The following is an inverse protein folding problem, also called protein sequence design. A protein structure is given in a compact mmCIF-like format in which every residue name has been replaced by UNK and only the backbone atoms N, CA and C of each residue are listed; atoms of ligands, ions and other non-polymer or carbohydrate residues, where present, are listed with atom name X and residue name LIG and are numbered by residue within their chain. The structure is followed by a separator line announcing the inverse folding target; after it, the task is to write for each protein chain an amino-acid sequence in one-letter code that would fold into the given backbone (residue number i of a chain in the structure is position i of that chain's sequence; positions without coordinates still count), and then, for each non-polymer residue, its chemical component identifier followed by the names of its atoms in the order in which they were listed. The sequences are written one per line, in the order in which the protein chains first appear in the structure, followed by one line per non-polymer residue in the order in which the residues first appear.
data_IF_941300386713
#
_entry.id   IF_941300386713
#
_cell.length_a   1.000
_cell.length_b   1.000
_cell.length_c   1.000
_cell.angle_alpha   90.00
_cell.angle_beta   90.00
_cell.angle_gamma   90.00
#
_symmetry.space_group_name_H-M   'P 1'
#
loop_
_entity.id
_entity.type
_entity.pdbx_description
1 polymer ?
#
# COMPACT_ATOMS: atom_id res chain seq x y z
N UNK A 1 10.98 -5.31 -18.53
CA UNK A 1 10.02 -4.50 -17.49
C UNK A 1 9.38 -3.40 -18.77
N UNK A 2 7.58 -3.08 -18.23
CA UNK A 2 6.99 -1.97 -18.38
C UNK A 2 7.44 -0.90 -18.70
N UNK A 3 7.39 0.16 -19.94
CA UNK A 3 7.72 1.94 -19.48
C UNK A 3 7.16 2.26 -18.02
N UNK A 4 5.91 2.00 -17.92
CA UNK A 4 4.96 2.79 -16.64
C UNK A 4 4.05 1.55 -15.77
N UNK A 5 4.39 2.00 -15.06
CA UNK A 5 2.95 0.89 -13.98
C UNK A 5 1.87 2.51 -13.95
N UNK A 6 0.23 1.75 -14.04
CA UNK A 6 -0.76 2.97 -14.06
C UNK A 6 -1.50 2.66 -12.48
N UNK A 7 -1.39 2.92 -11.67
CA UNK A 7 -1.79 2.43 -10.20
C UNK A 7 -2.70 3.56 -9.87
N UNK A 8 -3.97 3.16 -9.24
CA UNK A 8 -5.09 3.60 -8.98
C UNK A 8 -4.85 3.91 -7.49
N UNK A 9 -5.21 5.59 -6.91
CA UNK A 9 -4.91 5.79 -5.81
C UNK A 9 -6.25 6.16 -5.06
N UNK A 10 -6.70 5.32 -4.31
CA UNK A 10 -8.57 6.13 -3.62
C UNK A 10 -8.08 6.15 -1.96
N UNK A 11 -8.84 7.36 -1.90
CA UNK A 11 -8.51 8.15 -0.65
C UNK A 11 -9.97 8.16 -0.28
N UNK A 12 -10.59 7.29 1.16
CA UNK A 12 -11.75 7.16 1.64
C UNK A 12 -11.48 7.81 2.75
N UNK A 13 -12.81 8.88 3.18
CA UNK A 13 -13.20 9.40 4.50
C UNK A 13 -13.75 9.29 5.63
N UNK A 14 -13.43 7.77 5.70
CA UNK A 14 -13.74 7.38 6.77
C UNK A 14 -13.20 7.63 8.02
N UNK A 15 -14.55 8.27 9.12
CA UNK A 15 -14.23 8.56 10.47
C UNK A 15 -13.86 7.63 11.45
N UNK A 16 -12.76 7.94 11.95
CA UNK A 16 -12.48 6.91 13.02
C UNK A 16 -13.27 7.23 14.70
N UNK A 17 -13.42 7.91 14.89
CA UNK A 17 -14.64 7.94 16.16
C UNK A 17 -15.72 7.08 15.36
N UNK A 18 -16.36 7.41 14.68
CA UNK A 18 -17.68 6.78 14.57
C UNK A 18 -17.47 4.97 13.96
N UNK A 19 -16.40 5.11 13.30
CA UNK A 19 -16.35 3.53 12.73
C UNK A 19 -15.79 2.96 14.18
N UNK A 20 -14.62 3.35 15.14
CA UNK A 20 -14.20 2.39 16.06
C UNK A 20 -14.64 2.65 17.18
N UNK A 21 -16.11 3.17 17.92
CA UNK A 21 -16.24 3.48 18.71
C UNK A 21 -16.34 2.39 20.67
N UNK A 22 -15.72 2.55 21.24
CA UNK A 22 -15.11 2.03 22.46
C UNK A 22 -16.52 1.29 22.79
N UNK A 23 -17.35 2.06 22.59
CA UNK A 23 -19.02 1.56 23.44
C UNK A 23 -19.88 0.04 22.94
N UNK A 24 -18.91 -0.15 21.59
CA UNK A 24 -19.95 -1.16 20.96
C UNK A 24 -19.12 -2.56 21.53
N UNK A 25 -18.01 -2.08 22.47
CA UNK A 25 -17.00 -3.53 23.08
C UNK A 25 -16.03 -4.35 21.80
N UNK A 26 -16.03 -3.89 20.26
CA UNK A 26 -15.33 -4.85 19.84
C UNK A 26 -14.67 -3.23 18.48
N UNK A 27 -13.27 -3.72 18.69
CA UNK A 27 -12.70 -2.76 17.20
C UNK A 27 -12.72 -3.12 16.10
N UNK A 28 -14.38 -3.11 15.61
CA UNK A 28 -14.66 -3.10 14.50
C UNK A 28 -15.52 -1.93 13.81
N UNK A 29 -15.46 -2.00 12.43
CA UNK A 29 -16.42 -0.88 11.63
C UNK A 29 -17.75 -0.48 11.75
N UNK A 30 -18.11 0.48 12.28
CA UNK A 30 -19.46 0.28 12.45
C UNK A 30 -20.34 0.57 11.39
N UNK A 31 -21.81 -0.40 11.54
CA UNK A 31 -22.52 -0.73 10.61
C UNK A 31 -23.02 1.04 10.14
N UNK A 32 -23.14 2.25 10.35
CA UNK A 32 -23.31 3.11 9.63
C UNK A 32 -22.03 3.66 8.44
N UNK A 33 -20.42 3.47 8.94
CA UNK A 33 -19.02 3.77 8.45
C UNK A 33 -19.15 2.32 7.54
N UNK A 34 -19.61 1.58 7.80
CA UNK A 34 -19.22 0.64 6.46
C UNK A 34 -20.01 0.55 5.55
N UNK A 35 -21.32 0.76 5.58
CA UNK A 35 -22.07 1.13 4.21
C UNK A 35 -21.59 2.92 3.65
N UNK A 36 -20.65 3.81 4.40
CA UNK A 36 -20.40 4.90 4.00
C UNK A 36 -19.08 4.66 3.19
N UNK A 37 -18.36 3.43 4.10
CA UNK A 37 -16.71 2.75 3.08
C UNK A 37 -17.19 2.51 2.09
N UNK A 38 -17.71 1.89 2.13
CA UNK A 38 -18.58 0.91 0.96
C UNK A 38 -18.89 2.22 -0.57
N UNK A 39 -19.70 2.99 -0.07
CA UNK A 39 -19.93 3.29 -1.21
C UNK A 39 -19.02 4.18 -2.03
N UNK A 40 -17.91 5.04 -1.03
CA UNK A 40 -16.94 6.22 -1.47
C UNK A 40 -16.33 4.58 -2.38
N UNK A 41 -15.74 3.38 -2.27
CA UNK A 41 -14.83 2.29 -2.52
C UNK A 41 -15.38 1.96 -3.92
N UNK A 42 -17.02 1.24 -3.66
CA UNK A 42 -17.48 1.44 -5.22
C UNK A 42 -17.84 2.46 -6.60
N UNK A 43 -17.71 4.01 -5.45
CA UNK A 43 -17.59 4.88 -6.45
C UNK A 43 -16.29 5.29 -7.00
N UNK A 44 -15.23 5.20 -5.99
CA UNK A 44 -13.72 5.10 -7.02
C UNK A 44 -13.52 4.49 -8.01
N UNK A 45 -13.76 2.70 -7.64
CA UNK A 45 -13.74 2.04 -8.37
C UNK A 45 -13.92 1.71 -10.18
N UNK A 46 -15.62 2.02 -9.93
CA UNK A 46 -16.00 2.67 -11.26
C UNK A 46 -15.44 3.87 -11.90
N UNK A 47 -14.76 4.98 -11.12
CA UNK A 47 -14.61 5.72 -11.81
C UNK A 47 -13.06 5.71 -12.46
N UNK A 48 -12.19 4.74 -12.01
CA UNK A 48 -11.12 4.16 -12.27
C UNK A 48 -11.29 3.12 -13.23
N UNK A 49 -12.67 2.13 -13.42
CA UNK A 49 -12.45 1.09 -14.49
C UNK A 49 -13.02 2.06 -15.73
N UNK A 50 -13.67 3.51 -15.64
CA UNK A 50 -14.00 4.45 -16.85
C UNK A 50 -13.33 5.43 -17.24
N UNK A 51 -11.43 5.35 -16.53
CA UNK A 51 -10.33 5.89 -16.89
C UNK A 51 -9.70 5.26 -18.14
N UNK A 52 -9.62 6.39 -19.18
CA UNK A 52 -8.55 5.74 -20.51
C UNK A 52 -7.30 4.83 -20.20
N UNK A 53 -6.59 5.51 -18.81
CA UNK A 53 -5.26 4.74 -18.58
C UNK A 53 -5.59 3.58 -17.31
N UNK A 54 -6.76 2.92 -17.92
CA UNK A 54 -7.37 1.66 -16.66
C UNK A 54 -6.18 1.33 -15.80
N UNK A 55 -6.16 1.74 -14.05
CA UNK A 55 -4.82 1.52 -13.69
C UNK A 55 -4.89 -0.50 -13.46
N UNK A 56 -3.48 -0.69 -13.28
CA UNK A 56 -3.04 -2.00 -12.97
C UNK A 56 -3.06 -2.49 -11.64
N UNK A 57 -2.56 -1.65 -10.76
CA UNK A 57 -2.71 -1.87 -9.72
C UNK A 57 -3.58 -0.44 -8.94
N UNK A 58 -4.17 -1.09 -7.95
CA UNK A 58 -5.39 -0.07 -7.05
C UNK A 58 -4.75 -0.49 -5.81
N UNK A 59 -4.57 0.59 -5.39
CA UNK A 59 -4.62 1.03 -3.36
C UNK A 59 -5.65 2.02 -2.84
N UNK A 60 -5.94 0.99 -1.06
CA UNK A 60 -6.87 2.21 -0.58
C UNK A 60 -6.22 2.04 0.60
N UNK A 61 -6.57 2.90 1.38
CA UNK A 61 -5.59 3.09 2.82
C UNK A 61 -5.74 2.07 3.90
N UNK A 62 -5.28 2.32 4.82
CA UNK A 62 -5.01 1.48 6.16
C UNK A 62 -6.73 1.52 6.91
N UNK A 63 -7.19 0.11 7.18
CA UNK A 63 -7.96 0.06 7.66
C UNK A 63 -9.72 0.68 6.68
N UNK A 64 -9.41 0.68 5.57
CA UNK A 64 -10.31 1.35 4.43
C UNK A 64 -11.47 0.19 4.22
N UNK A 65 -11.77 -0.70 3.73
CA UNK A 65 -12.16 -1.89 3.61
C UNK A 65 -12.62 -2.81 5.02
N UNK A 66 -14.44 -2.79 4.92
CA UNK A 66 -14.72 -3.45 5.88
C UNK A 66 -14.53 -5.20 5.68
N UNK A 67 -14.25 -5.58 6.73
CA UNK A 67 -14.78 -7.14 6.24
C UNK A 67 -15.73 -7.93 5.99
N UNK A 68 -17.04 -7.12 6.26
CA UNK A 68 -18.04 -7.57 5.85
C UNK A 68 -18.09 -7.81 3.99
N UNK A 69 -17.35 -6.70 3.40
CA UNK A 69 -16.92 -6.57 2.07
C UNK A 69 -16.56 -6.63 1.05
N UNK A 70 -15.39 -7.75 1.72
CA UNK A 70 -14.41 -8.81 1.41
C UNK A 70 -14.52 -9.59 -0.11
N UNK A 71 -15.70 -10.18 -0.39
CA UNK A 71 -16.25 -11.06 -1.45
C UNK A 71 -16.75 -9.68 -2.26
N UNK A 72 -17.55 -9.21 -2.27
CA UNK A 72 -18.34 -7.69 -2.86
C UNK A 72 -17.38 -7.48 -3.34
N UNK A 73 -16.15 -7.03 -2.99
CA UNK A 73 -15.19 -5.85 -3.45
C UNK A 73 -13.84 -7.00 -4.40
N UNK A 74 -13.32 -8.18 -3.96
CA UNK A 74 -13.21 -8.90 -4.61
C UNK A 74 -13.71 -9.15 -5.91
N UNK A 75 -15.16 -9.17 -6.26
CA UNK A 75 -15.39 -9.39 -7.12
C UNK A 75 -15.57 -7.94 -8.52
N UNK A 76 -15.50 -6.96 -7.50
CA UNK A 76 -15.28 -5.80 -8.18
C UNK A 76 -13.54 -5.51 -8.66
N UNK A 77 -13.22 -5.87 -8.40
CA UNK A 77 -11.50 -5.99 -8.12
C UNK A 77 -10.90 -7.03 -9.72
N UNK A 78 -11.79 -8.29 -9.54
CA UNK A 78 -11.77 -9.19 -10.62
C UNK A 78 -12.38 -8.82 -12.10
N UNK A 79 -13.41 -8.04 -12.38
CA UNK A 79 -13.57 -7.28 -13.37
C UNK A 79 -13.40 -6.62 -13.90
N UNK A 80 -12.46 -5.37 -12.95
CA UNK A 80 -11.78 -5.01 -13.96
C UNK A 80 -9.86 -5.65 -13.97
N UNK A 81 -9.61 -6.42 -13.56
CA UNK A 81 -8.52 -7.20 -13.64
C UNK A 81 -7.63 -6.21 -13.23
N UNK A 82 -7.76 -5.60 -12.29
CA UNK A 82 -6.44 -5.07 -11.76
C UNK A 82 -6.16 -5.88 -10.31
N UNK A 83 -5.08 -5.66 -9.94
CA UNK A 83 -4.32 -6.14 -8.57
C UNK A 83 -4.28 -4.86 -7.67
N UNK A 84 -5.15 -5.35 -6.43
CA UNK A 84 -5.29 -4.49 -5.25
C UNK A 84 -4.62 -4.77 -4.15
N UNK A 85 -4.23 -3.72 -3.63
CA UNK A 85 -3.53 -3.48 -2.09
C UNK A 85 -4.04 -2.35 -1.18
N UNK A 86 -4.98 -3.34 -0.57
CA UNK A 86 -6.12 -2.23 0.46
C UNK A 86 -6.06 -2.66 1.94
N UNK A 87 -6.18 -1.92 2.97
CA UNK A 87 -5.88 -1.71 4.35
C UNK A 87 -7.29 -2.34 5.05
N UNK A 88 -7.49 -3.71 5.03
CA UNK A 88 -8.83 -4.21 5.99
C UNK A 88 -9.17 -4.19 7.46
N UNK A 89 -10.15 -3.87 7.64
CA UNK A 89 -10.58 -3.93 9.21
C UNK A 89 -10.17 -4.52 9.93
N UNK A 90 -10.01 -4.41 11.43
CA UNK A 90 -9.04 -5.25 11.77
C UNK A 90 -9.57 -6.88 11.94
N UNK A 91 -8.84 -7.75 12.10
CA UNK A 91 -9.50 -9.16 11.91
C UNK A 91 -8.96 -9.27 13.90
N UNK A 92 -10.47 -9.76 14.21
CA UNK A 92 -10.69 -9.86 15.28
C UNK A 92 -10.24 -11.44 15.75
N UNK A 93 -9.26 -11.44 16.99
CA UNK A 93 -9.65 -13.19 17.66
C UNK A 93 -10.29 -12.71 19.25
N UNK A 94 -11.45 -13.48 19.44
CA UNK A 94 -11.80 -13.27 20.45
C UNK A 94 -12.08 -14.15 21.58
N UNK A 95 -11.58 -15.32 21.24
CA UNK A 95 -10.73 -15.99 22.40
C UNK A 95 -9.74 -15.45 23.23
N UNK A 96 -9.01 -14.92 22.27
CA UNK A 96 -7.48 -14.43 22.35
C UNK A 96 -7.83 -12.94 22.78
N UNK A 97 -8.66 -12.02 22.43
CA UNK A 97 -9.16 -10.99 22.83
C UNK A 97 -8.37 -9.97 22.40
N UNK A 98 -7.68 -10.67 20.85
CA UNK A 98 -5.90 -9.59 20.12
C UNK A 98 -7.26 -9.26 18.64
N UNK A 99 -6.61 -8.22 18.66
CA UNK A 99 -7.22 -7.62 16.87
C UNK A 99 -5.72 -7.43 15.81
N UNK A 100 -5.55 -7.99 14.72
CA UNK A 100 -4.34 -7.60 14.12
C UNK A 100 -4.79 -6.45 12.73
N UNK A 101 -3.69 -5.94 12.71
CA UNK A 101 -4.07 -4.57 11.77
C UNK A 101 -3.83 -5.22 10.35
N UNK A 102 -4.20 -5.70 9.51
CA UNK A 102 -4.06 -6.15 8.38
C UNK A 102 -4.36 -5.53 6.89
N UNK A 103 -2.84 -5.73 5.70
CA UNK A 103 -3.62 -5.37 4.52
C UNK A 103 -3.58 -6.72 3.69
N UNK A 104 -4.44 -6.71 2.59
CA UNK A 104 -4.77 -7.63 1.60
C UNK A 104 -4.22 -7.42 0.52
N UNK A 105 -3.52 -8.00 -0.41
CA UNK A 105 -3.41 -8.25 -1.57
C UNK A 105 -4.08 -8.97 -2.27
N UNK A 106 -4.78 -8.59 -3.30
CA UNK A 106 -5.72 -8.95 -4.57
C UNK A 106 -5.20 -8.95 -5.61
N UNK A 107 -4.98 -10.60 -5.94
CA UNK A 107 -5.05 -10.72 -7.61
C UNK A 107 -5.27 -11.63 -8.23
N UNK A 108 -6.16 -11.14 -8.95
CA UNK A 108 -6.91 -11.75 -10.28
C UNK A 108 -6.46 -13.09 -10.78
N UNK A 109 -6.82 -14.02 -10.65
CA UNK A 109 -6.33 -15.49 -11.12
C UNK A 109 -6.03 -15.22 -13.43
N UNK A 110 -6.97 -14.10 -13.55
CA UNK A 110 -6.35 -13.68 -15.02
C UNK A 110 -5.66 -12.37 -15.43
N UNK A 111 -4.58 -11.85 -13.77
CA UNK A 111 -3.87 -10.69 -13.94
C UNK A 111 -3.02 -10.29 -14.98
N UNK A 112 -2.48 -11.68 -15.40
CA UNK A 112 -1.06 -11.32 -16.58
C UNK A 112 -1.52 -11.54 -18.35
N UNK A 113 -2.84 -12.31 -17.96
CA UNK A 113 -4.03 -12.39 -19.18
C UNK A 113 -4.52 -11.29 -20.04
N UNK A 114 -4.47 -10.22 -18.69
CA UNK A 114 -5.71 -8.65 -19.15
C UNK A 114 -7.15 -9.49 -19.70
N UNK A 115 -8.04 -10.32 -19.25
CA UNK A 115 -8.99 -10.88 -18.95
C UNK A 115 -9.91 -10.97 -17.67
N UNK A 116 -11.03 -10.58 -17.58
CA UNK A 116 -11.82 -10.35 -16.06
C UNK A 116 -11.59 -11.73 -15.55
N UNK A 117 -11.04 -11.84 -14.18
CA UNK A 117 -11.19 -13.20 -13.43
C UNK A 117 -12.82 -13.07 -12.77
N UNK A 118 -13.26 -14.11 -12.62
CA UNK A 118 -13.97 -14.50 -11.27
C UNK A 118 -13.82 -14.88 -10.03
N UNK A 119 -12.45 -15.46 -9.54
CA UNK A 119 -11.40 -15.41 -8.52
C UNK A 119 -10.07 -14.51 -8.58
N UNK A 120 -10.12 -14.62 -7.30
CA UNK A 120 -8.57 -13.88 -6.79
C UNK A 120 -7.58 -14.67 -5.77
N UNK A 121 -6.60 -14.49 -5.79
CA UNK A 121 -5.68 -15.06 -4.80
C UNK A 121 -5.54 -13.75 -3.90
N UNK A 122 -6.06 -14.22 -2.71
CA UNK A 122 -5.97 -13.40 -1.43
C UNK A 122 -4.61 -13.97 -0.66
N UNK A 123 -3.77 -12.57 -0.65
CA UNK A 123 -2.69 -12.90 0.23
C UNK A 123 -2.11 -12.04 1.18
N UNK A 124 -2.55 -12.01 2.59
CA UNK A 124 -2.01 -11.25 3.99
C UNK A 124 -1.29 -10.52 4.16
N UNK A 125 -0.99 -9.67 4.75
CA UNK A 125 0.41 -9.13 5.39
C UNK A 125 -0.18 -8.11 6.34
N UNK A 126 0.38 -8.42 7.61
CA UNK A 126 0.00 -7.56 8.62
C UNK A 126 1.12 -6.41 9.19
N UNK A 127 0.64 -6.06 10.16
CA UNK A 127 1.25 -4.36 10.74
C UNK A 127 1.85 -5.01 11.77
N UNK A 128 3.53 -4.77 11.86
CA UNK A 128 3.99 -5.22 13.23
C UNK A 128 3.93 -4.23 14.10
N UNK A 129 4.08 -2.93 14.61
CA UNK A 129 4.22 -1.61 15.43
C UNK A 129 2.44 -1.15 15.66
N UNK A 130 2.35 -1.31 16.46
CA UNK A 130 0.40 -0.43 16.63
C UNK A 130 1.26 1.01 16.73
N UNK A 131 0.45 2.11 16.21
CA UNK A 131 0.91 3.38 16.48
C UNK A 131 0.44 4.04 17.98
N UNK A 132 0.73 4.84 18.45
CA UNK A 132 0.36 4.98 20.16
C UNK A 132 -0.97 5.03 20.30
N UNK A 133 -1.98 6.08 19.26
CA UNK A 133 -3.16 6.17 19.63
C UNK A 133 -3.73 4.96 19.52
N UNK A 134 -3.94 4.05 18.34
CA UNK A 134 -4.01 3.02 18.14
C UNK A 134 -4.00 1.63 19.29
N UNK A 135 -2.97 1.80 20.17
CA UNK A 135 -2.74 1.22 21.04
C UNK A 135 -3.26 1.51 22.81
N UNK A 136 -3.28 3.14 22.37
CA UNK A 136 -4.21 3.71 23.82
C UNK A 136 -5.66 3.09 23.67
N UNK A 137 -6.13 3.26 22.22
CA UNK A 137 -8.00 2.80 22.27
C UNK A 137 -8.16 1.29 21.85
N UNK A 138 -6.80 0.37 21.98
CA UNK A 138 -7.79 -0.60 22.07
C UNK A 138 -7.90 -0.74 23.76
N UNK A 139 -6.69 0.07 24.84
CA UNK A 139 -7.04 -0.16 25.69
C UNK A 139 -8.74 0.37 26.19
N UNK A 140 -9.37 1.22 25.93
CA UNK A 140 -10.41 2.11 26.24
C UNK A 140 -11.84 1.05 26.07
N UNK A 141 -11.18 -0.23 25.36
CA UNK A 141 -12.68 -1.14 25.50
C UNK A 141 -12.86 -2.33 26.92
N UNK A 142 -13.74 -2.87 27.49
CA UNK A 142 -13.92 -3.33 27.97
C UNK A 142 -14.50 -4.58 27.41
N UNK A 143 -13.41 -5.58 27.96
CA UNK A 143 -12.67 -5.94 28.79
C UNK A 143 -11.77 -5.14 27.21
N UNK A 144 -10.24 -5.24 27.97
CA UNK A 144 -9.27 -4.53 26.62
C UNK A 144 -9.16 -5.22 25.73
N UNK A 145 -8.94 -4.64 24.29
CA UNK A 145 -7.94 -5.44 23.35
C UNK A 145 -6.72 -5.62 23.34
N UNK A 146 -6.03 -6.89 22.37
CA UNK A 146 -4.66 -6.46 22.93
C UNK A 146 -4.42 -6.35 21.28
N UNK A 147 -3.36 -5.59 20.66
CA UNK A 147 -2.78 -5.66 19.80
C UNK A 147 -2.26 -7.26 19.46
N UNK A 148 -2.10 -7.57 17.90
CA UNK A 148 -1.20 -8.59 17.78
C UNK A 148 -0.53 -8.37 16.29
N UNK A 149 0.59 -8.48 16.61
CA UNK A 149 1.69 -8.29 15.56
C UNK A 149 1.81 -9.01 14.52
N UNK A 150 2.18 -8.23 13.13
CA UNK A 150 3.07 -9.08 12.35
C UNK A 150 4.69 -8.97 12.21
N UNK A 151 5.32 -10.46 12.34
CA UNK A 151 6.61 -10.17 12.68
C UNK A 151 7.47 -9.67 10.78
N UNK A 152 6.69 -10.06 9.86
CA UNK A 152 6.70 -10.18 8.57
C UNK A 152 7.24 -8.85 8.02
N UNK A 153 7.96 -9.06 6.99
CA UNK A 153 8.34 -8.11 5.81
C UNK A 153 7.92 -8.74 4.19
N UNK A 154 7.37 -8.00 3.39
CA UNK A 154 6.76 -8.35 2.29
C UNK A 154 7.00 -7.58 1.19
N UNK A 155 7.39 -8.71 0.31
CA UNK A 155 7.83 -8.07 -1.31
C UNK A 155 7.25 -9.06 -1.88
N UNK A 156 6.55 -8.00 -2.71
CA UNK A 156 5.83 -9.06 -4.10
C UNK A 156 6.32 -8.87 -5.45
N UNK A 157 6.94 -9.91 -6.02
CA UNK A 157 6.91 -10.00 -7.33
C UNK A 157 6.29 -9.69 -8.17
N UNK A 158 5.87 -8.24 -8.88
CA UNK A 158 4.90 -7.99 -9.74
C UNK A 158 5.38 -8.25 -11.20
N UNK A 159 6.39 -8.96 -11.43
CA UNK A 159 7.17 -9.55 -12.87
C UNK A 159 7.31 -8.04 -13.35
N UNK A 160 7.06 -8.09 -14.68
CA UNK A 160 7.22 -6.73 -15.42
C UNK A 160 6.67 -5.45 -14.87
N UNK A 161 6.27 -5.30 -14.19
CA UNK A 161 5.55 -3.88 -13.27
C UNK A 161 6.51 -3.93 -12.14
N UNK A 162 7.46 -4.46 -11.48
CA UNK A 162 8.68 -4.71 -11.47
C UNK A 162 8.07 -5.07 -9.46
N UNK A 163 9.01 -5.00 -8.28
CA UNK A 163 8.97 -5.35 -7.11
C UNK A 163 8.27 -4.67 -6.53
N UNK A 164 7.49 -4.56 -5.07
CA UNK A 164 6.72 -4.18 -4.63
C UNK A 164 6.95 -4.56 -3.04
N UNK A 165 7.42 -3.71 -2.72
CA UNK A 165 7.11 -3.63 -0.93
C UNK A 165 6.24 -3.22 -0.46
N UNK A 166 5.59 -3.65 0.76
CA UNK A 166 4.19 -2.78 1.39
C UNK A 166 4.37 -2.38 3.50
N UNK A 167 3.92 -1.04 3.24
CA UNK A 167 3.79 -1.58 4.80
C UNK A 167 2.57 -0.17 4.76
N UNK A 168 2.68 -0.55 6.44
CA UNK A 168 1.05 -0.14 6.90
C UNK A 168 1.12 1.41 8.21
N UNK A 169 0.70 2.10 7.62
CA UNK A 169 0.91 3.35 9.20
C UNK A 169 2.37 3.66 9.15
N UNK A 170 2.40 3.19 10.45
CA UNK A 170 3.40 3.33 11.64
C UNK A 170 4.43 2.51 11.40
N UNK A 171 4.54 1.42 10.89
CA UNK A 171 5.96 0.80 10.25
C UNK A 171 6.47 1.54 9.11
N UNK A 172 5.63 2.39 8.60
CA UNK A 172 6.65 3.31 7.66
C UNK A 172 7.70 4.16 8.12
N UNK A 173 7.49 4.60 9.65
CA UNK A 173 8.64 5.06 10.41
C UNK A 173 10.14 3.96 10.31
N UNK A 174 9.64 2.46 10.40
CA UNK A 174 11.00 1.46 10.99
C UNK A 174 11.86 1.78 9.81
N UNK A 175 13.20 2.04 10.61
CA UNK A 175 14.95 2.03 9.68
C UNK A 175 15.14 0.54 9.22
N UNK A 176 14.59 -0.33 10.18
CA UNK A 176 15.06 -1.62 9.83
C UNK A 176 14.13 -2.18 8.45
N UNK A 177 13.21 -2.30 8.95
CA UNK A 177 12.38 -2.48 7.85
C UNK A 177 12.65 -1.31 6.19
N UNK A 178 12.87 -0.14 6.71
CA UNK A 178 13.67 0.75 4.96
C UNK A 178 15.02 -0.37 4.45
N UNK A 179 15.89 -0.40 5.38
CA UNK A 179 16.76 -1.44 5.20
C UNK A 179 16.82 -2.49 4.41
N UNK A 180 15.71 -3.76 4.85
CA UNK A 180 15.43 -4.70 4.69
C UNK A 180 14.64 -4.79 2.47
N UNK A 181 14.10 -3.67 2.16
CA UNK A 181 13.50 -3.06 0.95
C UNK A 181 14.64 -2.83 -0.06
N UNK A 182 15.68 -2.29 0.79
CA UNK A 182 16.83 -1.47 -0.35
C UNK A 182 17.71 -2.26 -1.18
N UNK A 183 17.45 -1.98 -2.72
CA UNK A 183 17.98 -2.95 -3.73
C UNK A 183 17.29 -3.87 -3.81
N UNK A 184 16.03 -4.31 -3.54
CA UNK A 184 14.78 -5.37 -3.51
C UNK A 184 13.77 -4.84 -4.31
N UNK A 185 13.18 -3.49 -3.83
CA UNK A 185 12.07 -3.56 -4.99
C UNK A 185 12.08 -2.38 -5.68
N UNK A 186 11.40 -2.20 -6.35
CA UNK A 186 11.12 -0.67 -7.50
C UNK A 186 9.64 0.39 -7.21
N UNK A 187 8.72 -0.34 -5.95
CA UNK A 187 7.89 0.17 -5.50
C UNK A 187 7.33 -0.25 -3.94
N UNK A 188 7.46 1.33 -3.07
CA UNK A 188 7.26 0.88 -1.56
C UNK A 188 5.54 1.57 -1.38
N UNK A 189 4.54 0.55 -1.20
CA UNK A 189 3.24 1.03 -1.28
C UNK A 189 3.35 1.04 -0.12
N UNK A 190 2.81 2.24 0.86
CA UNK A 190 2.39 2.47 2.34
C UNK A 190 0.99 2.94 2.38
N UNK A 191 -0.27 1.86 2.65
CA UNK A 191 -1.20 2.19 3.22
C UNK A 191 -1.41 2.80 4.75
N UNK A 192 -2.06 4.21 4.90
CA UNK A 192 -2.18 4.80 6.19
C UNK A 192 -3.36 5.33 6.47
N UNK A 193 -3.04 5.30 7.66
CA UNK A 193 -4.50 6.22 8.69
C UNK A 193 -3.90 7.28 9.31
N UNK A 194 -3.13 7.93 8.99
CA UNK A 194 -2.48 8.98 9.92
C UNK A 194 -2.59 10.66 9.32
N UNK A 195 -2.54 11.24 10.37
CA UNK A 195 -2.30 12.65 10.70
C UNK A 195 -1.50 13.86 10.62
N UNK A 196 -0.43 12.57 10.81
CA UNK A 196 1.23 13.80 10.48
C UNK A 196 1.67 13.54 9.14
N UNK A 197 0.70 14.14 8.55
CA UNK A 197 0.77 13.92 6.80
C UNK A 197 2.35 15.12 6.23
N UNK A 198 2.88 15.79 6.92
CA UNK A 198 4.09 15.94 7.04
C UNK A 198 5.25 15.70 7.32
N UNK A 199 5.30 14.21 8.31
CA UNK A 199 6.45 13.75 8.26
C UNK A 199 6.49 12.44 7.99
N UNK A 200 5.16 12.52 7.46
CA UNK A 200 5.08 11.50 6.09
C UNK A 200 5.32 11.63 4.62
N UNK A 201 5.05 12.68 4.49
CA UNK A 201 6.04 13.17 2.98
C UNK A 201 7.24 13.46 3.01
N UNK A 202 8.19 14.04 4.17
CA UNK A 202 9.55 14.38 4.41
C UNK A 202 10.19 12.65 4.39
N UNK A 203 9.36 11.48 5.12
CA UNK A 203 9.91 10.28 5.01
C UNK A 203 9.74 10.08 3.32
N UNK A 204 8.37 10.05 2.98
CA UNK A 204 8.20 9.39 1.47
C UNK A 204 9.59 10.16 0.72
N UNK A 205 10.12 11.30 -0.09
CA UNK A 205 11.04 11.86 -0.35
C UNK A 205 12.00 11.71 0.46
N UNK A 206 12.57 11.23 1.86
CA UNK A 206 13.93 10.35 2.19
C UNK A 206 14.16 9.06 1.41
N UNK A 207 12.84 8.15 1.34
CA UNK A 207 13.38 6.66 1.62
C UNK A 207 12.78 6.83 -0.10
N UNK A 208 12.71 7.40 -0.86
CA UNK A 208 12.77 7.60 -1.99
C UNK A 208 14.08 7.76 -2.68
N UNK A 209 14.88 8.65 -1.67
CA UNK A 209 16.11 8.57 -2.38
C UNK A 209 17.49 7.24 -1.67
N UNK A 210 16.68 7.33 -0.30
CA UNK A 210 18.26 5.98 0.30
C UNK A 210 17.59 4.45 -0.41
N UNK A 211 16.23 4.27 -0.16
CA UNK A 211 15.65 2.87 -1.08
C UNK A 211 15.86 2.79 -2.09
N UNK A 212 16.00 4.10 -2.96
CA UNK A 212 15.92 4.25 -4.41
C UNK A 212 15.00 3.33 -5.10
N UNK A 213 13.59 3.81 -4.83
CA UNK A 213 12.25 3.30 -5.45
C UNK A 213 11.31 4.13 -5.60
N UNK A 214 11.01 4.38 -6.25
CA UNK A 214 9.06 5.10 -6.17
C UNK A 214 8.24 4.48 -4.84
N UNK A 215 8.26 5.49 -4.06
CA UNK A 215 7.04 5.65 -2.84
C UNK A 215 5.44 5.98 -3.09
N UNK A 216 4.82 5.28 -2.55
CA UNK A 216 3.22 5.69 -2.44
C UNK A 216 2.86 5.95 -1.23
N UNK A 217 2.17 6.60 -0.74
CA UNK A 217 1.53 6.64 0.22
C UNK A 217 0.05 7.38 -0.03
N UNK A 218 -0.54 6.30 0.39
CA UNK A 218 -1.93 6.20 0.44
C UNK A 218 -2.80 6.17 1.51
N UNK A 219 -2.98 7.78 2.04
CA UNK A 219 -3.77 8.04 3.30
C UNK A 219 -4.61 7.87 3.05
N UNK A 220 -5.23 8.09 3.98
CA UNK A 220 -7.30 8.43 4.81
C UNK A 220 -7.51 9.97 3.76
N UNK A 221 -8.58 9.85 3.19
CA UNK A 221 -9.28 11.27 3.12
C UNK A 221 -9.55 12.43 3.99
N UNK A 222 -9.80 11.03 5.06
CA UNK A 222 -9.96 11.84 6.65
C UNK A 222 -9.17 13.26 7.31
N UNK A 223 -7.72 12.78 7.01
CA UNK A 223 -6.91 13.77 7.15
C UNK A 223 -5.93 14.05 5.82
N UNK A 224 -6.02 13.38 4.95
CA UNK A 224 -5.62 14.31 3.19
C UNK A 224 -3.64 13.10 3.37
N UNK A 225 -2.83 13.94 2.33
CA UNK A 225 -1.74 13.21 2.59
C UNK A 225 -1.55 12.33 1.61
N UNK A 226 -2.44 11.93 0.72
CA UNK A 226 -1.78 11.11 0.08
C UNK A 226 -0.94 11.06 -1.25
N UNK A 227 0.28 10.67 -1.43
CA UNK A 227 1.44 11.32 -2.36
C UNK A 227 2.29 10.30 -3.12
N UNK A 228 2.49 10.56 -3.90
CA UNK A 228 3.13 9.56 -5.12
C UNK A 228 5.40 10.11 -5.05
N UNK A 229 6.07 9.88 -4.77
CA UNK A 229 7.60 10.36 -4.87
C UNK A 229 8.26 9.21 -5.95
N UNK A 230 9.12 10.02 -6.52
CA UNK A 230 9.87 9.15 -7.27
C UNK A 230 11.42 9.71 -7.41
N UNK A 231 12.13 9.20 -7.47
CA UNK A 231 13.97 9.49 -7.03
C UNK A 231 14.15 10.33 -8.12
N UNK A 232 13.38 10.93 -8.91
CA UNK A 232 14.23 11.70 -9.98
C UNK A 232 14.93 12.80 -9.94
N UNK A 233 16.11 13.11 -10.52
CA UNK A 233 17.20 14.08 -10.23
C UNK A 233 16.53 15.47 -10.37
N UNK A 234 15.79 15.96 -11.13
CA UNK A 234 15.07 17.33 -11.40
C UNK A 234 13.89 17.31 -10.09
N UNK A 235 14.14 18.49 -8.95
CA UNK A 235 13.09 18.74 -7.87
C UNK A 235 11.89 18.32 -8.32
N UNK A 236 11.54 19.02 -9.34
CA UNK A 236 9.89 19.24 -9.45
C UNK A 236 8.84 18.70 -10.40
N UNK A 237 9.85 17.17 -10.60
CA UNK A 237 9.36 15.62 -11.07
C UNK A 237 9.08 14.68 -9.85
N UNK A 238 10.01 14.99 -8.65
CA UNK A 238 10.06 14.28 -7.62
C UNK A 238 8.66 13.83 -7.20
N UNK A 239 7.75 14.85 -6.96
CA UNK A 239 6.26 14.32 -6.57
C UNK A 239 5.57 14.56 -7.52
N UNK A 240 4.77 13.09 -8.35
CA UNK A 240 4.18 13.12 -9.87
C UNK A 240 2.75 13.20 -8.69
N UNK A 241 2.36 12.97 -7.77
CA UNK A 241 0.95 12.96 -7.25
C UNK A 241 1.07 13.55 -5.56
N UNK A 242 -0.17 14.90 -5.26
CA UNK A 242 -0.37 14.35 -4.32
C UNK A 242 -2.04 15.96 -3.72
N UNK A 243 -2.30 15.26 -3.08
CA UNK A 243 -3.60 15.40 -2.57
C UNK A 243 -3.60 15.91 -1.22
N UNK A 244 -3.37 16.76 -0.76
CA UNK A 244 -3.82 17.66 0.57
C UNK A 244 -4.98 18.13 1.30
N UNK A 245 -5.64 18.52 2.24
CA UNK A 245 -6.47 18.75 2.91
C UNK A 245 -6.97 17.12 3.28
N UNK A 246 -8.14 17.83 4.89
CA UNK A 246 -8.67 16.86 5.19
C UNK A 246 -10.48 16.76 4.90
N UNK A 247 -10.93 15.37 4.99
CA UNK A 247 -11.93 15.29 4.92
C UNK A 247 -12.35 15.25 3.02
N UNK A 248 -10.93 14.48 2.34
CA UNK A 248 -11.39 15.01 0.94
C UNK A 248 -11.21 13.35 0.03
N UNK A 249 -12.97 12.83 -0.37
CA UNK A 249 -12.71 11.78 -1.11
C UNK A 249 -12.27 12.08 -2.47
N UNK A 250 -11.15 11.15 -3.09
CA UNK A 250 -10.51 11.10 -4.09
C UNK A 250 -9.95 9.92 -4.55
N UNK A 251 -10.06 9.58 -5.92
CA UNK A 251 -9.56 8.21 -6.68
C UNK A 251 -9.08 9.17 -8.00
N UNK A 252 -7.48 8.77 -8.10
CA UNK A 252 -6.68 9.00 -8.99
C UNK A 252 -5.65 7.85 -9.91
N UNK A 253 -5.70 7.78 -11.19
CA UNK A 253 -4.64 7.13 -11.64
C UNK A 253 -3.34 7.98 -11.74
N UNK A 254 -2.49 7.31 -11.50
CA UNK A 254 -0.83 8.27 -11.33
C UNK A 254 0.16 7.19 -12.77
N UNK A 255 0.66 7.94 -13.16
CA UNK A 255 1.68 6.65 -13.95
C UNK A 255 3.09 6.53 -12.96
N UNK A 256 3.70 5.10 -12.68
CA UNK A 256 4.84 5.27 -11.69
C UNK A 256 5.86 5.02 -12.76
N UNK A 257 7.52 5.25 -12.94
CA UNK A 257 8.44 4.66 -13.80
C UNK A 257 8.97 3.75 -13.40
N UNK A 258 8.81 2.21 -14.40
CA UNK A 258 9.34 0.91 -14.32
C UNK A 258 10.76 0.89 -15.27
N UNK A 259 10.69 0.99 -15.76
CA UNK A 259 12.00 0.54 -17.24
C UNK A 259 12.77 1.22 -16.85
N UNK A 260 12.79 2.54 -16.84
CA UNK A 260 13.57 3.72 -16.45
C UNK A 260 14.51 3.78 -15.36
N UNK A 261 13.70 3.07 -14.03
CA UNK A 261 14.16 2.99 -12.47
C UNK A 261 14.62 2.17 -12.67
N UNK A 262 14.30 0.62 -13.53
CA UNK A 262 14.78 -0.32 -13.02
C UNK A 262 16.30 -0.62 -13.48
N UNK A 263 16.73 0.61 -15.00
CA UNK A 263 17.73 0.49 -15.77
C UNK A 263 18.91 1.65 -14.65
N UNK A 264 18.20 2.36 -14.02
CA UNK A 264 19.00 3.25 -12.66
C UNK A 264 19.55 2.46 -11.98
N UNK A 265 18.51 1.73 -11.78
CA UNK A 265 18.67 0.73 -10.68
C UNK A 265 20.09 0.02 -10.88
N UNK A 266 20.20 -0.60 -12.00
CA UNK A 266 21.30 -1.56 -12.46
C UNK A 266 22.28 -0.84 -13.47
N UNK A 267 22.41 0.19 -13.39
CA UNK A 267 23.38 1.28 -13.71
C UNK A 267 23.24 1.27 -15.33
N UNK A 268 22.55 0.78 -15.84
CA UNK A 268 22.15 0.92 -17.35
C UNK A 268 21.65 2.13 -17.89
N UNK A 269 21.44 3.35 -17.43
CA UNK A 269 21.02 4.60 -17.58
C UNK A 269 21.85 5.27 -18.49
N UNK A 270 21.78 4.97 -20.16
CA UNK A 270 22.92 5.58 -21.07
C UNK A 270 22.18 6.96 -21.16
N UNK A 271 21.73 7.75 -20.72
CA UNK A 271 20.83 9.33 -21.25
C UNK A 271 21.66 10.41 -21.36
N UNK A 272 21.80 11.16 -21.88
CA UNK A 272 23.24 12.05 -22.00
C UNK A 272 23.03 13.10 -20.42
N UNK A 273 21.68 13.46 -20.04
CA UNK A 273 21.07 13.60 -18.99
C UNK A 273 20.31 12.80 -17.93
N UNK A 274 21.03 12.62 -17.10
CA UNK A 274 20.56 11.85 -15.82
C UNK A 274 19.33 11.81 -15.26
N UNK A 275 18.18 11.15 -15.74
CA UNK A 275 16.98 11.33 -15.23
C UNK A 275 16.55 10.85 -13.70
N UNK A 276 17.52 10.13 -13.05
CA UNK A 276 17.37 9.99 -11.83
C UNK A 276 18.76 10.56 -11.26
N UNK A 277 18.79 10.42 -9.72
CA UNK A 277 19.95 10.52 -8.74
C UNK A 277 20.62 9.62 -8.65
N UNK A 278 21.81 9.80 -8.60
CA UNK A 278 22.91 8.85 -8.19
C UNK A 278 22.28 7.63 -7.11
N UNK A 279 22.53 6.57 -7.34
CA UNK A 279 22.39 5.27 -6.48
C UNK A 279 23.17 6.17 -5.20
N UNK A 280 22.51 6.10 -4.02
CA UNK A 280 22.71 5.92 -2.80
C UNK A 280 23.86 5.67 -2.20
N UNK A 281 25.19 5.62 -1.31
CA UNK A 281 26.53 5.49 -1.58
C UNK A 281 25.82 3.99 -0.52
N UNK A 282 26.76 3.22 -0.93
CA UNK A 282 26.84 1.57 -0.55
C UNK A 282 25.37 0.93 -0.85
N UNK A 283 24.92 1.08 -2.26
CA UNK A 283 23.69 0.55 -2.40
C UNK A 283 24.21 0.02 -3.29
N UNK A 284 23.35 -1.59 -3.41
CA UNK A 284 23.67 -3.40 -4.40
C UNK A 284 22.23 -3.26 -3.93
N UNK A 285 21.91 -3.45 -5.89
CA UNK A 285 20.89 -3.99 -6.56
C UNK A 285 20.77 -5.80 -5.85
N UNK A 286 19.76 -6.22 -6.24
CA UNK A 286 19.36 -7.77 -5.28
C UNK A 286 19.19 -8.51 -6.63
N UNK A 287 19.52 -9.16 -7.70
CA UNK A 287 19.51 -10.21 -8.15
C UNK A 287 19.20 -9.83 -9.76
N UNK A 288 19.50 -9.82 -10.36
CA UNK A 288 18.60 -10.39 -11.74
C UNK A 288 17.45 -10.67 -12.71
N UNK A 289 16.29 -10.40 -12.62
CA UNK A 289 14.82 -10.41 -12.68
C UNK A 289 14.72 -11.07 -14.20
N UNK A 290 15.76 -11.72 -14.73
CA UNK A 290 15.24 -12.09 -16.57
C UNK A 290 14.04 -13.32 -16.26
N UNK A 291 14.14 -14.05 -15.05
CA UNK A 291 13.37 -15.28 -14.68
C UNK A 291 11.61 -14.72 -15.56
N UNK A 292 11.09 -16.08 -16.01
CA UNK A 292 9.96 -16.00 -16.41
C UNK A 292 8.51 -15.70 -15.46
N UNK A 293 8.02 -14.58 -15.36
CA UNK A 293 7.17 -14.08 -14.05
C UNK A 293 6.34 -15.89 -13.75
N UNK A 294 6.16 -16.62 -12.66
CA UNK A 294 5.30 -17.02 -12.16
C UNK A 294 4.26 -16.89 -12.80
N UNK A 295 3.14 -17.73 -12.72
CA UNK A 295 1.60 -17.40 -12.57
C UNK A 295 0.99 -16.98 -11.46
N UNK A 296 1.35 -15.75 -11.41
CA UNK A 296 0.93 -14.52 -10.17
C UNK A 296 1.95 -13.69 -9.15
N UNK A 297 2.10 -13.30 -8.86
CA UNK A 297 2.85 -12.43 -7.62
C UNK A 297 2.75 -13.61 -6.28
N UNK A 298 4.08 -13.69 -6.29
CA UNK A 298 4.66 -14.75 -5.09
C UNK A 298 4.79 -13.84 -3.75
N UNK A 299 4.34 -13.73 -2.54
CA UNK A 299 4.98 -13.16 -1.82
C UNK A 299 6.44 -13.77 -1.64
N UNK A 300 7.03 -13.09 -0.89
CA UNK A 300 8.58 -13.31 -0.63
C UNK A 300 8.56 -12.60 1.03
N UNK A 301 8.01 -13.46 2.18
CA UNK A 301 7.75 -13.16 3.74
C UNK A 301 9.30 -13.34 4.13
N UNK A 302 9.65 -12.06 4.38
CA UNK A 302 11.10 -11.80 4.44
C UNK A 302 10.98 -11.70 6.20
N UNK A 303 11.11 -12.67 7.08
CA UNK A 303 11.01 -12.98 8.72
C UNK A 303 11.46 -11.56 9.00
N UNK A 304 11.14 -10.72 10.02
CA UNK A 304 12.20 -9.63 10.90
C UNK A 304 13.11 -10.31 11.55
N UNK A 305 14.04 -10.11 11.90
CA UNK A 305 15.31 -11.03 12.63
C UNK A 305 14.50 -11.10 13.85
N UNK A 306 14.09 -11.83 14.76
CA UNK A 306 13.72 -12.39 16.18
C UNK A 306 15.20 -11.70 17.11
N UNK A 307 15.28 -10.94 17.95
CA UNK A 307 16.51 -11.31 18.66
C UNK A 307 16.02 -12.34 19.57
N UNK A 308 16.72 -12.98 19.30
CA UNK A 308 16.60 -13.83 20.19
C UNK A 308 17.58 -13.62 22.18
#
# INVERSE_FOLDING_TARGET
MVEALTLGVIQTTLDHKAAWNASSGEPKISAAEDGRAWHEIRRAIRALADHDDQPRIILLPELALPRTRLDDFERLVCSMNALAIVGVDYRLDHRMRSAKNEGLVLVPRNFWKRTPSRYATRVWFGKRDPAPAEASGFKDYIPPWAFHADPNVYVFDAGSYGRIGVSICYDFMDIERALLYRGRIHHLFVIAYNRDVKLFESLAVSLSRTVFCNVVVCNTGFYGGSLVVSPYYDAFKRVGYSVDGGNIFNAQCVRLPVRDLDAAIHGHDTKPKATYKHLPPGFTAIADHTAVPPEGPLPVAIPLFTQD
#
